data_IF_169296441366
#
_entry.id   IF_169296441366
#
_cell.length_a   1.000
_cell.length_b   1.000
_cell.length_c   1.000
_cell.angle_alpha   90.00
_cell.angle_beta   90.00
_cell.angle_gamma   90.00
#
_symmetry.space_group_name_H-M   'P 1'
#
loop_
_entity.id
_entity.type
_entity.pdbx_description
1 polymer ?
#
# COMPACT_ATOMS: atom_id res chain seq x y z
N UNK A 1 48.15 -52.50 -59.45
CA UNK A 1 48.04 -51.73 -59.64
C UNK A 1 46.35 -52.02 -59.50
N UNK A 2 45.89 -51.83 -58.61
CA UNK A 2 44.41 -51.93 -57.58
C UNK A 2 43.81 -50.62 -58.12
N UNK A 3 43.09 -50.30 -58.81
CA UNK A 3 41.62 -49.12 -59.16
C UNK A 3 40.54 -49.53 -57.86
N UNK A 4 40.93 -48.30 -56.68
CA UNK A 4 39.84 -48.32 -55.86
C UNK A 4 38.61 -47.33 -56.05
N UNK A 5 37.43 -48.11 -56.63
CA UNK A 5 36.42 -46.97 -56.76
C UNK A 5 35.74 -46.64 -55.68
N UNK A 6 35.56 -45.22 -55.14
CA UNK A 6 34.69 -44.73 -53.93
C UNK A 6 33.38 -44.87 -54.20
N UNK A 7 32.80 -45.22 -53.73
CA UNK A 7 31.52 -44.99 -54.09
C UNK A 7 30.60 -43.75 -53.08
N UNK A 8 30.36 -43.10 -53.05
CA UNK A 8 29.69 -41.92 -52.96
C UNK A 8 28.43 -42.06 -52.33
N UNK A 9 28.14 -42.00 -50.92
CA UNK A 9 26.62 -42.92 -50.65
C UNK A 9 26.17 -40.65 -49.90
N UNK A 10 25.03 -40.44 -50.82
CA UNK A 10 24.32 -39.19 -50.33
C UNK A 10 23.37 -39.35 -49.58
N UNK A 11 23.64 -39.25 -48.06
CA UNK A 11 22.73 -38.78 -47.14
C UNK A 11 21.61 -37.71 -47.41
N UNK A 12 20.22 -38.25 -47.40
CA UNK A 12 19.33 -36.79 -47.72
C UNK A 12 19.17 -37.08 -46.26
N UNK A 13 19.46 -36.04 -45.74
CA UNK A 13 18.63 -35.08 -44.18
C UNK A 13 17.54 -35.00 -43.95
N UNK A 14 16.32 -35.37 -44.31
CA UNK A 14 15.11 -34.59 -44.02
C UNK A 14 14.89 -33.49 -43.12
N UNK A 15 15.19 -32.53 -43.05
CA UNK A 15 14.86 -31.02 -42.35
C UNK A 15 13.69 -31.05 -41.71
N UNK A 16 13.14 -31.83 -40.38
CA UNK A 16 11.93 -31.21 -39.96
C UNK A 16 11.81 -30.30 -39.25
N UNK A 17 11.35 -29.00 -39.93
CA UNK A 17 10.77 -27.69 -39.30
C UNK A 17 9.83 -27.61 -38.00
N UNK A 18 10.67 -28.07 -36.92
CA UNK A 18 9.60 -27.60 -35.86
C UNK A 18 9.06 -26.04 -35.61
N UNK A 19 8.41 -25.70 -36.34
CA UNK A 19 7.57 -24.32 -35.51
C UNK A 19 7.61 -24.55 -34.22
N UNK A 20 8.63 -23.67 -33.68
CA UNK A 20 8.53 -23.13 -31.99
C UNK A 20 7.27 -22.23 -32.26
N UNK A 21 5.78 -22.47 -31.84
CA UNK A 21 5.38 -21.34 -31.22
C UNK A 21 5.67 -21.01 -29.83
N UNK A 22 6.08 -19.36 -30.36
CA UNK A 22 6.48 -18.90 -29.10
C UNK A 22 4.82 -18.76 -28.66
N UNK A 23 4.69 -19.18 -27.14
CA UNK A 23 3.69 -18.79 -26.35
C UNK A 23 4.24 -17.26 -26.03
N UNK A 24 3.12 -16.33 -26.05
CA UNK A 24 3.53 -15.25 -25.86
C UNK A 24 3.17 -15.41 -24.61
N UNK A 25 3.99 -14.29 -23.65
CA UNK A 25 3.87 -13.93 -22.30
C UNK A 25 2.81 -13.34 -22.64
N UNK A 26 1.48 -13.45 -22.18
CA UNK A 26 0.23 -12.90 -22.28
C UNK A 26 0.69 -12.35 -20.47
N UNK A 27 1.19 -11.10 -20.34
CA UNK A 27 0.97 -10.90 -19.15
C UNK A 27 0.22 -10.62 -18.22
N UNK A 28 0.21 -11.84 -17.53
CA UNK A 28 -0.65 -12.24 -16.41
C UNK A 28 -1.49 -11.27 -15.39
N UNK A 29 -1.86 -10.23 -15.91
CA UNK A 29 -2.75 -9.21 -15.12
C UNK A 29 -2.69 -9.59 -13.42
N UNK A 30 -1.67 -9.20 -12.76
CA UNK A 30 -1.46 -9.52 -11.23
C UNK A 30 -2.88 -9.43 -10.62
N UNK A 31 -3.83 -9.99 -10.35
CA UNK A 31 -5.13 -10.32 -9.58
C UNK A 31 -4.90 -9.66 -8.52
N UNK A 32 -5.50 -8.13 -8.05
CA UNK A 32 -5.08 -7.48 -6.97
C UNK A 32 -4.81 -8.79 -5.75
N UNK A 33 -4.30 -8.74 -4.55
CA UNK A 33 -4.33 -9.85 -4.13
C UNK A 33 -5.34 -9.08 -2.91
N UNK A 34 -6.12 -10.24 -2.12
CA UNK A 34 -7.03 -9.73 -1.39
C UNK A 34 -6.71 -9.08 -0.25
N UNK A 35 -7.13 -7.77 -0.15
CA UNK A 35 -6.78 -7.38 1.04
C UNK A 35 -6.98 -7.67 2.08
N UNK A 36 -6.40 -8.14 3.40
CA UNK A 36 -7.07 -8.32 4.31
C UNK A 36 -7.91 -7.75 5.27
N UNK A 37 -9.20 -8.03 5.03
CA UNK A 37 -9.98 -6.88 5.98
C UNK A 37 -10.31 -7.47 7.19
N UNK A 38 -9.47 -6.35 7.81
CA UNK A 38 -9.37 -6.80 9.56
C UNK A 38 -9.87 -5.25 10.62
N UNK A 39 -10.84 -5.66 11.03
CA UNK A 39 -11.70 -4.21 11.99
C UNK A 39 -10.47 -3.82 13.07
N UNK A 40 -9.71 -2.33 13.07
CA UNK A 40 -9.08 -1.74 13.99
C UNK A 40 -10.03 -1.10 14.67
N UNK A 41 -9.29 -0.34 15.38
CA UNK A 41 -9.68 0.55 16.36
C UNK A 41 -10.37 2.29 15.64
N UNK A 42 -9.36 2.21 14.69
CA UNK A 42 -9.44 3.18 13.57
C UNK A 42 -9.94 3.29 12.34
N UNK A 43 -10.66 1.92 11.86
CA UNK A 43 -11.58 1.33 10.97
C UNK A 43 -11.09 0.70 10.45
N UNK A 44 -11.42 0.20 8.94
CA UNK A 44 -10.96 -1.51 8.23
C UNK A 44 -10.62 -1.13 7.19
N UNK A 45 -9.68 -1.75 6.67
CA UNK A 45 -9.60 -1.71 5.17
C UNK A 45 -10.27 -1.15 3.71
N UNK A 46 -10.62 -0.39 3.19
CA UNK A 46 -11.22 0.19 2.11
C UNK A 46 -11.49 -0.71 0.92
N UNK A 47 -12.59 -0.20 0.07
CA UNK A 47 -12.63 -0.92 -1.08
C UNK A 47 -12.28 0.55 -2.21
N UNK A 48 -11.46 0.23 -3.20
CA UNK A 48 -11.45 1.47 -4.23
C UNK A 48 -12.36 1.86 -4.67
N UNK A 49 -13.51 1.23 -5.06
CA UNK A 49 -14.54 1.86 -5.48
C UNK A 49 -15.55 2.47 -4.78
N UNK A 50 -15.16 2.34 -2.97
CA UNK A 50 -16.19 3.25 -2.37
C UNK A 50 -15.74 4.95 -1.90
N UNK A 51 -14.42 4.89 -2.51
CA UNK A 51 -13.39 5.99 -2.37
C UNK A 51 -14.27 7.38 -2.58
N UNK A 52 -14.69 8.18 -1.63
CA UNK A 52 -15.97 9.65 -2.40
C UNK A 52 -14.76 10.85 -1.63
N UNK A 53 -13.69 10.55 -0.89
CA UNK A 53 -13.08 11.23 -0.62
C UNK A 53 -11.30 11.27 -1.02
N UNK A 54 -10.62 11.99 -1.46
CA UNK A 54 -9.08 12.02 -1.42
C UNK A 54 -8.34 13.10 -0.54
N UNK A 55 -7.45 12.95 0.37
CA UNK A 55 -6.43 13.78 1.03
C UNK A 55 -5.59 13.39 0.44
N UNK A 56 -4.30 14.37 -0.03
CA UNK A 56 -3.01 14.17 0.10
C UNK A 56 -2.33 14.70 1.04
N UNK A 57 -1.14 14.11 1.46
CA UNK A 57 -0.11 14.82 2.50
C UNK A 57 1.15 14.58 1.67
N UNK A 58 2.03 15.38 1.95
CA UNK A 58 3.59 15.26 1.57
C UNK A 58 4.42 15.32 3.24
N UNK A 59 5.45 14.23 2.71
CA UNK A 59 6.35 14.06 3.70
C UNK A 59 7.45 14.92 3.19
N UNK A 60 8.54 14.71 4.03
CA UNK A 60 9.49 15.77 4.14
C UNK A 60 10.48 15.24 4.93
N UNK A 61 11.88 15.13 4.54
CA UNK A 61 13.11 15.46 5.45
C UNK A 61 13.37 16.04 6.81
N UNK A 62 12.46 16.96 6.91
CA UNK A 62 11.96 18.17 8.37
C UNK A 62 11.25 17.10 9.08
N UNK A 63 11.09 16.05 9.01
CA UNK A 63 10.46 15.07 9.89
C UNK A 63 8.98 15.50 10.28
N UNK A 64 8.44 15.89 9.04
CA UNK A 64 6.96 16.97 8.78
C UNK A 64 5.90 16.06 7.82
N UNK A 65 4.11 15.43 8.55
CA UNK A 65 3.62 15.45 7.08
C UNK A 65 2.83 17.40 6.47
N UNK A 66 2.21 17.42 5.90
CA UNK A 66 1.99 18.39 5.20
C UNK A 66 0.29 18.23 4.78
N UNK A 67 -0.85 18.45 4.89
CA UNK A 67 -1.23 18.42 6.92
C UNK A 67 -0.65 17.69 7.33
N UNK A 68 -0.47 17.82 8.58
CA UNK A 68 -0.93 17.14 9.66
C UNK A 68 -1.88 16.82 10.73
N UNK A 69 -3.49 17.39 9.79
CA UNK A 69 -4.20 16.79 10.37
C UNK A 69 -5.17 16.30 9.56
N UNK A 70 -6.05 14.97 9.38
CA UNK A 70 -6.92 14.58 8.42
C UNK A 70 -8.48 15.00 9.63
N UNK A 71 -9.54 15.50 9.06
CA UNK A 71 -10.59 15.38 9.34
C UNK A 71 -11.90 14.55 8.81
N UNK A 72 -12.38 13.73 8.97
CA UNK A 72 -13.16 13.09 8.36
C UNK A 72 -14.88 12.80 9.24
N UNK A 73 -15.78 12.23 8.07
CA UNK A 73 -17.01 11.54 9.08
C UNK A 73 -17.11 10.38 8.96
N UNK A 74 -17.22 9.62 10.28
CA UNK A 74 -18.05 8.28 10.40
C UNK A 74 -18.77 7.37 9.42
N UNK A 75 -18.07 6.27 8.55
CA UNK A 75 -18.45 5.57 7.37
C UNK A 75 -17.57 6.33 6.03
N UNK A 76 -16.87 7.00 6.21
CA UNK A 76 -16.21 7.41 4.93
C UNK A 76 -15.29 6.75 4.69
N UNK A 77 -14.84 6.11 3.37
CA UNK A 77 -13.84 5.50 2.61
C UNK A 77 -13.15 6.83 1.90
N UNK A 78 -11.93 6.74 2.19
CA UNK A 78 -10.64 8.01 2.05
C UNK A 78 -9.32 7.15 1.31
N UNK A 79 -9.56 7.92 0.08
CA UNK A 79 -7.64 7.36 -0.57
C UNK A 79 -7.08 8.22 0.14
N UNK A 80 -5.93 8.26 0.79
CA UNK A 80 -4.80 9.15 1.39
C UNK A 80 -3.59 8.48 0.17
N UNK A 81 -3.46 9.94 -0.23
CA UNK A 81 -2.43 9.75 -1.44
C UNK A 81 -1.03 10.43 -0.68
N UNK A 82 0.69 9.88 -0.88
CA UNK A 82 1.45 9.95 0.25
C UNK A 82 2.21 10.16 -0.74
N UNK A 83 2.98 12.06 -0.94
CA UNK A 83 3.98 12.35 -1.72
C UNK A 83 5.50 12.74 -1.07
N UNK A 84 5.93 11.44 -0.85
CA UNK A 84 7.87 11.87 -0.74
C UNK A 84 8.63 12.84 -1.29
N UNK A 85 8.48 13.78 -0.76
CA UNK A 85 9.66 15.07 -1.43
C UNK A 85 10.42 15.77 -0.28
N UNK A 86 11.02 14.22 0.24
CA UNK A 86 12.36 14.39 0.85
C UNK A 86 13.08 12.97 -0.37
N UNK A 87 14.53 12.97 0.71
CA UNK A 87 15.53 12.31 0.10
C UNK A 87 15.40 10.94 1.05
N UNK A 88 14.47 10.66 1.93
CA UNK A 88 14.84 9.56 2.73
C UNK A 88 13.78 8.83 2.42
N UNK A 89 13.73 7.61 2.41
CA UNK A 89 12.29 6.84 2.73
C UNK A 89 11.44 7.35 4.25
N UNK A 90 10.35 7.72 3.51
CA UNK A 90 9.40 7.77 4.99
C UNK A 90 7.81 6.92 4.49
N UNK A 91 7.05 7.01 5.33
CA UNK A 91 5.97 5.65 6.03
C UNK A 91 5.12 6.93 6.48
N UNK A 92 3.80 5.91 6.19
CA UNK A 92 2.36 6.68 6.99
C UNK A 92 1.35 5.15 7.54
N UNK A 93 1.52 5.21 8.92
CA UNK A 93 1.08 4.14 9.80
C UNK A 93 -0.13 4.59 10.17
N UNK A 94 -1.21 4.53 10.28
CA UNK A 94 -2.45 5.01 11.04
C UNK A 94 -2.43 3.89 11.75
N UNK A 95 -3.36 4.40 13.36
CA UNK A 95 -3.29 3.77 14.42
C UNK A 95 -3.82 4.59 15.67
N UNK A 96 -4.14 3.65 16.72
CA UNK A 96 -4.05 4.66 18.19
C UNK A 96 -2.40 5.28 18.69
N UNK A 97 -3.07 6.11 19.31
CA UNK A 97 -1.27 6.38 20.13
C UNK A 97 -0.37 5.47 20.65
N UNK A 98 -1.36 4.49 21.52
CA UNK A 98 -0.31 3.44 21.93
C UNK A 98 -0.06 2.91 21.13
N UNK A 99 -0.57 2.00 19.87
CA UNK A 99 0.15 1.18 19.24
C UNK A 99 1.33 1.69 18.39
N UNK A 100 1.02 3.51 18.18
CA UNK A 100 1.64 3.71 17.40
C UNK A 100 3.22 3.78 18.20
N UNK A 101 3.12 4.25 19.60
CA UNK A 101 3.95 4.22 20.55
C UNK A 101 4.81 3.01 20.94
N UNK A 102 4.53 1.80 20.77
CA UNK A 102 4.81 0.58 21.02
C UNK A 102 5.34 -0.01 19.75
N UNK A 103 4.83 0.66 18.60
CA UNK A 103 5.44 0.14 17.30
C UNK A 103 6.49 0.66 16.98
N UNK A 104 6.84 1.80 16.92
CA UNK A 104 7.69 3.23 17.12
C UNK A 104 8.69 2.34 18.01
N UNK A 105 8.59 1.73 18.98
CA UNK A 105 9.39 1.43 19.83
C UNK A 105 10.32 -0.06 19.53
N UNK A 106 9.68 -0.68 19.31
CA UNK A 106 10.33 -2.07 17.90
C UNK A 106 10.71 -1.78 16.69
N UNK A 107 10.32 -0.59 16.15
CA UNK A 107 11.45 -0.02 14.61
C UNK A 107 12.59 0.67 15.52
N UNK A 108 12.99 0.95 16.55
CA UNK A 108 14.14 1.51 17.20
C UNK A 108 14.71 0.03 17.08
N UNK A 109 14.40 -1.01 17.73
CA UNK A 109 15.00 -2.05 18.46
C UNK A 109 15.51 -2.79 17.22
N UNK A 110 14.32 -3.42 16.18
CA UNK A 110 14.54 -3.74 14.88
C UNK A 110 14.34 -3.33 13.32
N UNK A 111 15.08 -1.83 13.37
CA UNK A 111 14.86 -0.90 12.09
C UNK A 111 15.09 -1.76 10.81
N UNK A 112 15.02 -3.19 10.54
CA UNK A 112 15.51 -3.36 9.18
C UNK A 112 13.96 -4.29 9.24
N UNK A 113 13.15 -4.54 9.68
CA UNK A 113 12.05 -5.63 10.29
C UNK A 113 11.04 -4.89 8.85
N UNK A 114 11.13 -5.56 7.99
CA UNK A 114 10.03 -5.39 6.77
C UNK A 114 8.73 -6.06 7.43
N UNK A 115 7.44 -5.23 7.26
CA UNK A 115 6.07 -5.32 7.16
C UNK A 115 5.01 -4.81 6.52
N UNK A 116 4.33 -5.14 6.03
CA UNK A 116 2.74 -4.00 5.16
C UNK A 116 1.55 -4.73 5.85
N UNK A 117 0.84 -3.29 6.21
CA UNK A 117 -0.65 -3.77 6.55
C UNK A 117 -1.08 -2.53 5.59
N UNK A 118 -2.82 -3.20 5.39
CA UNK A 118 -3.79 -2.09 4.82
C UNK A 118 -3.71 -0.62 4.80
N UNK A 119 -3.53 -0.29 6.27
CA UNK A 119 -3.41 0.63 7.01
C UNK A 119 -1.80 1.31 7.04
N UNK A 120 -1.12 1.14 6.27
CA UNK A 120 0.57 1.57 6.13
C UNK A 120 0.90 2.07 4.63
N UNK A 121 1.98 2.40 4.53
CA UNK A 121 2.43 2.94 3.02
C UNK A 121 3.97 3.33 3.67
N UNK A 122 4.89 2.50 2.77
CA UNK A 122 6.24 2.93 2.63
C UNK A 122 6.65 3.58 1.26
N UNK A 123 6.99 4.88 1.03
CA UNK A 123 7.09 5.69 -0.08
C UNK A 123 8.64 5.69 0.10
N UNK A 124 8.98 5.79 -0.69
CA UNK A 124 10.88 6.19 -1.43
C UNK A 124 10.79 7.77 -2.00
N UNK A 125 12.03 8.12 -1.50
CA UNK A 125 12.26 9.53 -2.35
C UNK A 125 11.85 9.73 -3.40
N UNK A 126 11.02 10.61 -3.84
CA UNK A 126 10.36 11.61 -5.04
C UNK A 126 9.42 10.24 -5.57
N UNK A 127 8.32 8.96 -4.35
CA UNK A 127 7.66 8.71 -5.45
C UNK A 127 6.11 9.21 -4.65
N UNK A 128 5.18 8.19 -4.49
CA UNK A 128 4.00 8.43 -4.16
C UNK A 128 3.34 7.02 -3.74
N UNK A 129 2.78 6.93 -2.89
CA UNK A 129 2.25 5.78 -1.78
C UNK A 129 0.71 6.21 -2.19
N UNK A 130 -0.48 5.36 -1.59
CA UNK A 130 -1.77 5.70 -1.15
C UNK A 130 -1.72 4.08 -0.45
N UNK A 131 -3.20 5.01 0.39
CA UNK A 131 -3.75 3.71 1.57
C UNK A 131 -5.36 4.04 1.27
N UNK A 132 -6.47 3.19 1.15
CA UNK A 132 -7.64 3.13 0.93
C UNK A 132 -8.13 2.51 2.51
N UNK A 133 -9.27 3.22 2.99
CA UNK A 133 -9.55 2.96 4.82
C UNK A 133 -10.63 3.67 4.75
N UNK A 134 -11.74 2.77 5.30
CA UNK A 134 -12.92 3.32 5.78
C UNK A 134 -13.19 3.44 7.27
N UNK A 135 -12.97 4.74 7.42
CA UNK A 135 -12.95 4.99 8.92
C UNK A 135 -14.91 5.24 9.18
N UNK A 136 -14.84 4.01 9.68
CA UNK A 136 -16.25 3.28 10.48
C UNK A 136 -16.30 3.34 11.40
N UNK A 137 -15.42 4.16 12.68
CA UNK A 137 -15.99 4.11 13.90
C UNK A 137 -16.01 5.98 13.82
N UNK A 138 -16.38 6.71 15.13
CA UNK A 138 -15.83 7.93 15.34
C UNK A 138 -14.32 8.10 16.34
N UNK A 139 -13.74 9.06 16.62
CA UNK A 139 -12.75 8.74 17.57
C UNK A 139 -11.71 9.76 16.56
N UNK A 140 -10.89 9.80 17.96
CA UNK A 140 -9.56 10.59 17.82
C UNK A 140 -7.99 9.48 17.33
N UNK A 141 -7.56 9.58 16.25
CA UNK A 141 -6.73 8.29 15.69
C UNK A 141 -5.50 9.21 15.24
N UNK A 142 -4.31 8.86 14.69
CA UNK A 142 -2.86 8.98 14.63
C UNK A 142 -2.55 8.34 13.47
N UNK A 143 -1.56 9.34 12.73
CA UNK A 143 -0.68 8.71 12.45
C UNK A 143 0.66 9.06 12.21
N UNK A 144 1.42 7.83 11.87
CA UNK A 144 2.97 8.04 12.21
C UNK A 144 3.96 7.78 10.81
N UNK A 145 5.15 8.12 11.11
CA UNK A 145 6.05 7.75 10.40
C UNK A 145 6.97 6.83 11.36
N UNK A 146 7.03 5.41 11.57
CA UNK A 146 7.65 4.66 11.97
C UNK A 146 8.89 4.44 12.00
N UNK A 147 9.65 4.77 10.65
CA UNK A 147 11.16 4.66 10.42
C UNK A 147 11.74 4.99 11.88
N UNK A 148 12.78 4.46 12.26
CA UNK A 148 13.99 4.49 12.93
C UNK A 148 14.09 5.85 13.43
N UNK A 149 13.70 6.99 14.00
CA UNK A 149 14.32 8.39 14.36
C UNK A 149 13.01 9.32 13.75
N UNK A 150 12.36 8.92 13.02
CA UNK A 150 11.74 10.00 12.48
C UNK A 150 10.45 10.18 13.38
N UNK A 151 9.78 9.02 13.88
CA UNK A 151 8.81 9.29 15.01
C UNK A 151 9.11 10.22 16.57
N UNK A 152 10.66 9.94 16.41
CA UNK A 152 10.85 10.53 17.87
C UNK A 152 11.30 12.28 17.22
N UNK A 153 11.99 12.38 16.13
CA UNK A 153 11.26 13.63 15.90
C UNK A 153 10.65 14.33 15.45
N UNK A 154 8.96 14.04 15.76
CA UNK A 154 8.10 14.39 15.72
C UNK A 154 6.92 14.38 14.68
N UNK A 155 7.53 12.72 13.40
CA UNK A 155 6.57 13.33 12.24
C UNK A 155 5.94 12.12 12.38
N UNK A 156 4.63 13.46 13.03
CA UNK A 156 2.99 12.54 13.20
C UNK A 156 1.97 13.51 13.16
N UNK A 157 0.47 12.84 12.93
CA UNK A 157 -0.48 13.76 12.97
C UNK A 157 -1.67 12.98 13.30
N UNK A 158 -2.88 13.93 12.98
CA UNK A 158 -3.98 13.12 13.52
C UNK A 158 -5.10 13.35 12.75
N UNK A 159 -6.10 12.35 13.30
CA UNK A 159 -7.14 11.98 12.13
C UNK A 159 -8.37 12.13 13.03
N UNK A 160 -9.20 12.92 12.97
CA UNK A 160 -10.71 13.28 13.68
C UNK A 160 -11.70 12.52 12.72
N UNK A 161 -12.45 11.85 12.75
CA UNK A 161 -13.63 11.05 12.72
C UNK A 161 -14.69 11.17 13.51
N UNK A 162 -15.44 12.46 13.14
CA UNK A 162 -16.75 12.66 12.87
C UNK A 162 -17.75 11.75 13.65
N UNK A 163 -18.52 11.77 14.23
CA UNK A 163 -19.77 10.74 14.53
C UNK A 163 -20.87 11.41 13.08
N UNK A 164 -21.47 9.90 12.78
CA UNK A 164 -22.63 10.24 11.55
C UNK A 164 -23.48 11.15 12.76
N UNK A 165 -24.34 12.19 12.64
CA UNK A 165 -25.00 12.36 13.25
C UNK A 165 -26.49 11.47 13.01
N UNK A 166 -26.68 10.42 13.99
CA UNK A 166 -28.33 9.29 13.45
C UNK A 166 -29.15 10.16 13.27
N UNK A 167 -30.01 9.52 12.06
CA UNK A 167 -31.15 10.45 11.62
C UNK A 167 -32.29 10.23 13.21
N UNK A 168 -32.65 11.27 13.67
CA UNK A 168 -33.25 11.21 15.26
C UNK A 168 -34.38 10.64 15.01
N UNK A 169 -34.91 9.69 14.68
CA UNK A 169 -35.85 9.18 14.76
C UNK A 169 -36.89 9.47 15.42
N UNK A 170 -37.37 10.53 15.39
CA UNK A 170 -38.64 11.19 16.04
C UNK A 170 -39.56 10.17 16.15
N UNK A 171 -39.28 9.55 17.59
CA UNK A 171 -40.84 8.25 18.03
C UNK A 171 -42.08 9.63 18.41
N UNK A 172 -42.44 10.30 17.51
CA UNK A 172 -44.07 10.61 17.81
C UNK A 172 -44.85 9.17 18.47
N UNK A 173 -44.90 9.63 19.89
CA UNK A 173 -45.89 9.37 20.71
C UNK A 173 -46.72 10.22 20.28
N UNK A 174 -47.96 9.26 19.81
CA UNK A 174 -49.50 9.81 19.82
C UNK A 174 -50.22 8.88 21.27
#
# INVERSE_FOLDING_TARGET
>A
MKKLTSTLFALIIAGSSMTAMAHGDEARAKQPAMVKKEQKEWGIAGDAKAVKHTVTLSMSDTMRFTPDKIDVKQGATVKIVLKNTGKQMHELVIGTRKELDEHAALMVKFPTMEHSEPYMAHVAPGKTGEIIWTFNKPGNFDFACLIAGHYQAGMMGKITVAASKGDGHSTHKH
#
